data_IF_249213172651
#
_entry.id   IF_249213172651
#
_cell.length_a   1.000
_cell.length_b   1.000
_cell.length_c   1.000
_cell.angle_alpha   90.00
_cell.angle_beta   90.00
_cell.angle_gamma   90.00
#
_symmetry.space_group_name_H-M   'P 1'
#
loop_
_entity.id
_entity.type
_entity.pdbx_description
1 polymer ?
#
# COMPACT_ATOMS: atom_id res chain seq x y z
N UNK A 1 -3.29 -3.53 -15.39
CA UNK A 1 -3.57 -4.70 -14.47
C UNK A 1 -2.97 -5.07 -13.28
N UNK A 2 -3.34 -5.23 -12.54
CA UNK A 2 -3.28 -5.96 -11.14
C UNK A 2 -2.15 -4.71 -9.97
N UNK A 3 -2.69 -3.90 -10.19
CA UNK A 3 -2.60 -2.52 -9.24
C UNK A 3 -2.57 -3.49 -7.51
N UNK A 4 -4.09 -3.82 -7.59
CA UNK A 4 -4.62 -4.13 -6.62
C UNK A 4 -4.18 -5.19 -5.78
N UNK A 5 -3.74 -5.97 -6.52
CA UNK A 5 -2.70 -7.39 -6.04
C UNK A 5 -1.47 -7.00 -5.65
N UNK A 6 -0.70 -5.80 -6.40
CA UNK A 6 0.86 -5.67 -6.31
C UNK A 6 0.13 -4.42 -4.38
N UNK A 7 -0.38 -3.79 -4.38
CA UNK A 7 -0.66 -3.98 -2.85
C UNK A 7 -0.47 -4.55 -2.22
N UNK A 8 -2.20 -5.38 -2.39
CA UNK A 8 -1.79 -6.21 -1.33
C UNK A 8 -0.82 -7.19 -0.99
N UNK A 9 -0.60 -7.87 -2.13
CA UNK A 9 1.40 -8.67 -1.91
C UNK A 9 2.06 -7.73 -0.73
N UNK A 10 2.02 -6.69 -1.10
CA UNK A 10 3.10 -5.66 -0.52
C UNK A 10 2.49 -5.44 0.89
N UNK A 11 1.68 -4.96 1.36
CA UNK A 11 1.07 -5.01 2.71
C UNK A 11 1.25 -6.31 3.22
N UNK A 12 0.69 -7.37 2.96
CA UNK A 12 1.05 -8.80 3.45
C UNK A 12 2.71 -9.30 3.56
N UNK A 13 3.40 -8.70 3.15
CA UNK A 13 5.00 -9.21 2.96
C UNK A 13 5.18 -8.52 4.04
N UNK A 14 4.96 -7.26 3.97
CA UNK A 14 5.28 -6.34 5.45
C UNK A 14 4.28 -6.61 6.97
N UNK A 15 3.65 -7.88 6.97
CA UNK A 15 2.66 -7.77 8.21
C UNK A 15 1.89 -6.66 8.23
N UNK A 16 1.48 -6.00 7.15
CA UNK A 16 0.32 -4.95 7.43
C UNK A 16 -1.07 -5.36 7.23
N UNK A 17 -2.00 -5.73 8.21
CA UNK A 17 -3.08 -6.44 7.91
C UNK A 17 -4.14 -5.65 7.00
N UNK A 18 -5.08 -5.80 6.44
CA UNK A 18 -5.67 -5.18 5.68
C UNK A 18 -7.50 -5.88 5.57
N UNK A 19 -7.91 -5.10 6.52
CA UNK A 19 -9.50 -5.15 6.92
C UNK A 19 -10.30 -4.99 5.61
N UNK A 20 -9.99 -3.94 4.63
CA UNK A 20 -11.10 -3.86 3.78
C UNK A 20 -10.34 -3.06 2.06
N UNK A 21 -10.93 -3.00 1.47
CA UNK A 21 -10.24 -2.33 0.09
C UNK A 21 -11.67 -2.03 -0.51
N UNK A 22 -11.36 -0.77 -1.10
CA UNK A 22 -12.28 -0.13 -1.95
C UNK A 22 -11.50 0.75 -3.37
N UNK A 23 -12.02 0.38 -4.46
CA UNK A 23 -11.26 0.98 -5.47
C UNK A 23 -12.26 1.97 -6.42
N UNK A 24 -11.70 3.10 -7.46
CA UNK A 24 -12.32 3.59 -7.80
C UNK A 24 -11.62 3.26 -9.69
N UNK A 25 -11.97 4.38 -10.43
CA UNK A 25 -11.30 4.67 -11.54
C UNK A 25 -9.42 5.13 -11.44
N UNK A 26 -9.44 5.78 -10.67
CA UNK A 26 -8.09 6.02 -10.58
C UNK A 26 -7.88 5.93 -8.78
N UNK A 27 -8.13 5.65 -7.94
CA UNK A 27 -7.68 5.66 -6.86
C UNK A 27 -7.70 3.94 -5.90
N UNK A 28 -7.37 3.61 -5.20
CA UNK A 28 -7.49 2.36 -4.19
C UNK A 28 -7.08 2.53 -2.79
N UNK A 29 -7.94 2.31 -2.02
CA UNK A 29 -8.01 2.62 -0.87
C UNK A 29 -8.06 1.40 0.09
N UNK A 30 -7.26 0.92 1.06
CA UNK A 30 -7.20 0.16 2.43
C UNK A 30 -7.15 0.54 3.64
N UNK A 31 -8.39 -0.07 4.72
CA UNK A 31 -8.01 -0.21 5.88
C UNK A 31 -7.89 -0.79 6.78
N UNK A 32 -6.56 -0.26 7.52
CA UNK A 32 -5.53 -0.81 8.23
C UNK A 32 -5.60 -0.38 9.72
N UNK A 33 -4.73 -0.85 10.43
CA UNK A 33 -4.59 -0.46 12.00
C UNK A 33 -3.45 0.90 11.64
N UNK A 34 -4.20 1.61 12.55
CA UNK A 34 -3.69 3.45 12.75
C UNK A 34 -2.07 2.90 12.94
N UNK A 35 -1.61 2.07 13.74
CA UNK A 35 -0.40 1.94 14.08
C UNK A 35 0.73 1.78 13.25
N UNK A 36 -0.03 0.78 11.85
CA UNK A 36 0.18 0.29 10.83
C UNK A 36 0.69 1.17 9.94
N UNK A 37 -0.23 2.33 10.31
CA UNK A 37 -0.16 3.65 8.96
C UNK A 37 1.56 3.75 8.09
N UNK A 38 2.26 3.87 9.31
CA UNK A 38 3.77 4.58 8.72
C UNK A 38 4.42 3.59 7.70
N UNK A 39 4.66 2.59 8.75
CA UNK A 39 4.74 0.86 7.61
C UNK A 39 4.45 1.10 6.24
N UNK A 40 2.68 1.01 5.94
CA UNK A 40 2.29 0.53 5.08
C UNK A 40 2.25 1.68 3.98
N UNK A 41 2.80 3.29 4.18
CA UNK A 41 2.82 4.11 3.28
C UNK A 41 4.21 4.18 2.70
N UNK A 42 5.29 3.79 3.58
CA UNK A 42 6.47 3.42 3.09
C UNK A 42 6.92 2.12 2.24
N UNK A 43 6.38 1.37 2.73
CA UNK A 43 5.94 -0.09 1.76
C UNK A 43 5.59 0.36 0.65
N UNK A 44 4.59 0.90 0.50
CA UNK A 44 3.82 1.23 -0.85
C UNK A 44 4.40 2.06 -1.50
N UNK A 45 5.00 2.98 -0.69
CA UNK A 45 5.92 3.88 -1.94
C UNK A 45 7.33 3.04 -2.24
N UNK A 46 7.67 2.39 -1.34
CA UNK A 46 8.76 1.36 -2.19
C UNK A 46 8.47 0.41 -2.94
N UNK A 47 7.35 -0.37 -2.97
CA UNK A 47 6.95 -0.89 -3.99
C UNK A 47 6.47 -0.27 -5.40
N UNK A 48 5.96 0.68 -5.29
CA UNK A 48 5.59 1.56 -6.19
C UNK A 48 6.52 2.46 -6.76
N UNK A 49 7.68 2.70 -6.24
CA UNK A 49 9.09 3.42 -6.82
C UNK A 49 9.49 4.81 -6.49
N UNK A 50 8.29 5.31 -5.31
CA UNK A 50 8.01 6.29 -5.13
C UNK A 50 8.89 7.25 -3.61
N UNK A 51 9.93 6.25 -3.78
CA UNK A 51 10.54 6.72 -2.29
C UNK A 51 11.47 7.97 -2.84
N UNK A 52 11.56 8.55 -3.30
CA UNK A 52 12.23 9.76 -4.07
C UNK A 52 12.74 10.49 -2.76
N UNK A 53 14.10 9.85 -3.19
CA UNK A 53 15.15 11.04 -2.83
C UNK A 53 15.49 11.53 -4.41
N UNK A 54 15.04 12.67 -4.63
CA UNK A 54 15.32 13.29 -5.96
C UNK A 54 16.81 13.49 -6.27
N UNK A 55 17.35 13.84 -7.14
CA UNK A 55 18.10 13.93 -7.53
C UNK A 55 18.18 15.23 -8.24
#
# INVERSE_FOLDING_TARGET
PGIMARLLAALARSGVPVYQTADSAYSISALIPEADATTAVRVLHHEFGLSGGGK
#
